data_IF_052911888170
#
_entry.id   IF_052911888170
#
_cell.length_a   1.000
_cell.length_b   1.000
_cell.length_c   1.000
_cell.angle_alpha   90.00
_cell.angle_beta   90.00
_cell.angle_gamma   90.00
#
_symmetry.space_group_name_H-M   'P 1'
#
loop_
_entity.id
_entity.type
_entity.pdbx_description
1 polymer ?
#
# COMPACT_ATOMS: atom_id res chain seq x y z
N UNK A 1 -17.74 16.59 -17.90
CA UNK A 1 -18.09 15.28 -16.89
C UNK A 1 -19.18 14.31 -16.49
N UNK A 2 -19.00 13.55 -16.83
CA UNK A 2 -20.36 12.72 -16.36
C UNK A 2 -20.20 12.72 -14.99
N UNK A 3 -21.75 12.22 -14.05
CA UNK A 3 -22.21 11.66 -12.49
C UNK A 3 -21.17 10.57 -12.31
N UNK A 4 -21.28 9.51 -13.53
CA UNK A 4 -20.76 8.46 -13.13
C UNK A 4 -18.86 8.56 -12.70
N UNK A 5 -18.77 9.67 -13.75
CA UNK A 5 -16.83 9.52 -13.48
C UNK A 5 -16.34 10.11 -12.05
N UNK A 6 -17.66 11.29 -11.86
CA UNK A 6 -17.01 12.06 -10.49
C UNK A 6 -17.69 10.83 -9.18
N UNK A 7 -18.67 10.15 -9.42
CA UNK A 7 -18.87 8.98 -8.32
C UNK A 7 -17.88 8.09 -8.23
N UNK A 8 -17.38 7.71 -9.41
CA UNK A 8 -16.35 6.38 -9.24
C UNK A 8 -14.79 7.09 -8.67
N UNK A 9 -14.84 8.45 -9.15
CA UNK A 9 -13.60 8.75 -8.38
C UNK A 9 -13.29 9.12 -7.01
N UNK A 10 -14.67 9.84 -6.16
CA UNK A 10 -14.83 9.91 -5.55
C UNK A 10 -14.85 8.91 -4.35
N UNK A 11 -15.39 7.79 -5.00
CA UNK A 11 -15.43 6.43 -4.32
C UNK A 11 -14.16 5.74 -3.97
N UNK A 12 -13.35 5.89 -5.11
CA UNK A 12 -11.97 5.20 -4.75
C UNK A 12 -11.13 6.34 -3.90
N UNK A 13 -11.40 7.89 -4.00
CA UNK A 13 -11.07 8.67 -2.95
C UNK A 13 -11.22 8.30 -1.53
N UNK A 14 -12.31 7.84 -1.16
CA UNK A 14 -12.97 7.79 -0.54
C UNK A 14 -12.57 6.58 0.65
N UNK A 15 -12.20 5.28 -0.67
CA UNK A 15 -11.82 4.09 -0.28
C UNK A 15 -9.91 3.99 0.21
N UNK A 16 -9.27 5.01 -0.64
CA UNK A 16 -7.90 5.14 -0.63
C UNK A 16 -7.77 5.96 0.47
N UNK A 17 -8.37 7.10 1.20
CA UNK A 17 -8.30 8.08 2.38
C UNK A 17 -8.10 6.69 3.68
N UNK A 18 -9.80 6.01 3.54
CA UNK A 18 -10.14 5.22 4.53
C UNK A 18 -9.14 4.30 4.89
N UNK A 19 -8.23 3.60 3.59
CA UNK A 19 -7.13 2.46 3.88
C UNK A 19 -6.06 3.18 4.75
N UNK A 20 -5.55 4.54 4.16
CA UNK A 20 -4.50 5.40 4.98
C UNK A 20 -5.12 5.69 6.17
N UNK A 21 -6.10 5.90 6.76
CA UNK A 21 -6.58 6.66 8.20
C UNK A 21 -6.76 5.69 9.34
N UNK A 22 -5.62 4.99 9.06
CA UNK A 22 -5.59 4.09 10.75
C UNK A 22 -3.51 3.84 10.65
N UNK A 23 -3.35 4.14 11.94
CA UNK A 23 -1.60 4.38 12.36
C UNK A 23 -1.16 3.27 11.67
N UNK A 24 -1.37 1.92 11.92
CA UNK A 24 -0.28 1.37 11.51
C UNK A 24 0.19 0.81 9.96
N UNK A 25 -1.46 1.33 8.89
CA UNK A 25 -1.40 1.12 7.17
C UNK A 25 -0.66 2.19 7.29
N UNK A 26 -0.58 3.25 7.86
CA UNK A 26 0.12 4.74 7.31
C UNK A 26 1.25 4.39 7.92
N UNK A 27 2.04 3.72 8.64
CA UNK A 27 3.15 3.40 9.25
C UNK A 27 4.06 2.43 7.68
N UNK A 28 3.04 1.43 7.24
CA UNK A 28 3.30 0.63 6.34
C UNK A 28 3.25 1.45 4.80
N UNK A 29 3.09 2.02 4.19
CA UNK A 29 2.84 2.67 3.39
C UNK A 29 4.18 3.90 3.16
N UNK A 30 4.28 4.19 4.87
CA UNK A 30 5.68 5.18 5.06
C UNK A 30 7.10 4.29 4.84
N UNK A 31 6.63 3.30 5.21
CA UNK A 31 8.01 2.15 5.79
C UNK A 31 8.25 1.94 3.74
N UNK A 32 7.21 1.63 2.70
CA UNK A 32 7.49 1.15 1.65
C UNK A 32 7.66 2.04 0.55
N UNK A 33 7.99 3.09 1.07
CA UNK A 33 8.67 4.04 0.12
C UNK A 33 9.82 3.87 0.43
N UNK A 34 10.86 3.67 1.20
CA UNK A 34 11.83 3.26 1.01
C UNK A 34 12.20 1.77 1.20
N UNK A 35 12.18 0.79 0.19
CA UNK A 35 12.23 -0.46 0.50
C UNK A 35 13.42 -0.69 0.41
N UNK A 36 14.49 -0.18 0.23
CA UNK A 36 15.85 -0.22 1.10
C UNK A 36 16.44 -0.12 2.53
N UNK A 37 15.45 0.54 3.01
CA UNK A 37 15.48 0.59 4.71
C UNK A 37 15.34 -0.97 5.27
N UNK A 38 14.87 -1.70 4.44
CA UNK A 38 14.71 -3.13 5.30
C UNK A 38 15.37 -4.16 5.12
N UNK A 39 15.28 -4.78 5.39
CA UNK A 39 16.93 -6.18 5.68
C UNK A 39 17.10 -6.75 4.23
N UNK A 40 17.98 -7.35 4.01
CA UNK A 40 18.37 -7.77 2.23
C UNK A 40 17.70 -8.89 2.29
N UNK A 41 17.01 -9.58 1.17
CA UNK A 41 16.33 -10.22 0.50
C UNK A 41 16.86 -10.75 -0.85
N UNK A 42 16.28 -12.04 -0.99
CA UNK A 42 16.61 -12.71 -1.80
C UNK A 42 16.55 -11.96 -3.26
N UNK A 43 15.17 -11.50 -3.63
CA UNK A 43 15.05 -10.58 -4.37
C UNK A 43 15.01 -9.55 -4.19
N UNK A 44 15.30 -8.53 -5.43
CA UNK A 44 15.40 -7.03 -5.24
C UNK A 44 13.75 -6.57 -4.86
N UNK A 45 14.12 -5.64 -3.35
CA UNK A 45 13.07 -5.25 -2.76
C UNK A 45 12.65 -3.94 -4.19
N UNK A 46 13.22 -3.52 -4.26
CA UNK A 46 12.65 -1.96 -5.43
C UNK A 46 12.39 -2.57 -6.53
N UNK A 47 12.12 -3.49 -6.62
CA UNK A 47 11.56 -4.41 -8.09
C UNK A 47 10.44 -5.25 -7.94
N UNK A 48 10.68 -6.16 -6.88
CA UNK A 48 9.21 -6.64 -6.37
C UNK A 48 8.30 -6.38 -5.41
N UNK A 49 9.16 -5.45 -4.33
CA UNK A 49 8.97 -5.10 -3.01
C UNK A 49 9.13 -5.83 -1.72
N UNK A 50 8.68 -5.51 -0.88
CA UNK A 50 9.17 -6.16 0.49
C UNK A 50 8.92 -6.97 0.96
N UNK A 51 9.34 -8.45 1.07
CA UNK A 51 8.49 -9.37 1.72
C UNK A 51 7.70 -9.40 2.72
N UNK A 52 6.74 -10.02 2.92
CA UNK A 52 5.49 -9.51 4.40
C UNK A 52 6.26 -10.07 5.63
N UNK A 53 7.01 -10.92 5.61
CA UNK A 53 8.47 -11.25 6.90
C UNK A 53 8.89 -9.77 7.12
N UNK A 54 9.30 -9.61 6.59
CA UNK A 54 10.19 -7.70 7.07
C UNK A 54 9.27 -6.72 7.20
N UNK A 55 8.28 -7.06 6.87
CA UNK A 55 6.70 -5.50 7.42
C UNK A 55 6.44 -6.08 8.79
N UNK A 56 6.12 -7.42 8.69
CA UNK A 56 5.91 -8.19 10.33
C UNK A 56 6.95 -7.66 11.53
N UNK A 57 8.60 -8.23 10.88
CA UNK A 57 9.35 -7.80 12.01
C UNK A 57 9.32 -6.45 12.13
N UNK A 58 9.22 -5.37 11.52
CA UNK A 58 9.16 -4.59 11.72
C UNK A 58 8.18 -3.47 12.78
N UNK A 59 7.05 -4.28 12.45
CA UNK A 59 5.64 -4.31 13.11
C UNK A 59 5.62 -4.05 14.51
N UNK A 60 6.20 -5.78 14.52
CA UNK A 60 5.98 -6.46 15.95
C UNK A 60 5.06 -6.86 16.37
N UNK A 61 4.47 -7.63 15.03
CA UNK A 61 2.97 -7.98 15.24
C UNK A 61 2.44 -9.23 14.23
N UNK A 62 1.23 -10.08 14.83
CA UNK A 62 1.27 -11.04 14.12
C UNK A 62 1.03 -10.70 12.46
N UNK A 63 1.79 -12.44 11.85
CA UNK A 63 1.96 -12.12 10.19
C UNK A 63 0.09 -12.17 10.06
N UNK A 64 -0.73 -12.50 10.88
CA UNK A 64 -2.05 -12.52 10.39
C UNK A 64 -2.52 -11.07 10.38
N UNK A 65 -2.29 -10.01 11.43
CA UNK A 65 -2.73 -8.90 11.73
C UNK A 65 -1.97 -8.10 10.49
N UNK A 66 -0.86 -8.39 10.25
CA UNK A 66 0.01 -7.43 9.17
C UNK A 66 -0.55 -8.12 7.76
N UNK A 67 -1.01 -9.30 6.97
CA UNK A 67 -1.74 -9.90 6.08
C UNK A 67 -2.97 -9.00 5.92
N UNK A 68 -3.99 -8.37 7.43
CA UNK A 68 -5.10 -7.56 6.79
C UNK A 68 -4.77 -6.43 6.65
N UNK A 69 -3.24 -5.98 7.18
CA UNK A 69 -3.04 -4.02 6.98
C UNK A 69 -2.92 -4.22 5.10
N UNK A 70 -1.69 -5.02 5.08
CA UNK A 70 -1.37 -5.02 3.73
C UNK A 70 -3.00 -5.56 2.39
N UNK A 71 -3.35 -6.31 3.10
CA UNK A 71 -4.83 -6.61 2.28
C UNK A 71 -5.90 -5.18 1.97
N UNK A 72 -5.70 -4.41 2.92
CA UNK A 72 -6.84 -3.16 2.96
C UNK A 72 -6.16 -2.82 1.90
N UNK A 73 -4.81 -2.13 1.89
CA UNK A 73 -3.87 -1.53 1.09
C UNK A 73 -4.17 -2.12 -0.53
N UNK A 74 -4.31 -2.82 -0.29
CA UNK A 74 -3.99 -3.62 -1.77
C UNK A 74 -5.35 -3.48 -2.52
N UNK A 75 -6.63 -3.70 -1.70
CA UNK A 75 -7.91 -3.63 -2.34
C UNK A 75 -8.05 -2.29 -2.54
N UNK A 76 -7.76 -1.33 -1.90
CA UNK A 76 -7.53 0.01 -2.22
C UNK A 76 -6.20 0.45 -3.19
N UNK A 77 -5.88 -0.29 -3.99
CA UNK A 77 -4.78 -0.19 -5.28
C UNK A 77 -3.71 0.87 -5.04
N UNK A 78 -3.29 0.30 -3.05
CA UNK A 78 -2.46 1.98 -2.89
C UNK A 78 -0.91 1.04 -3.23
N UNK A 79 -0.49 -0.36 -3.09
CA UNK A 79 0.15 -1.51 -3.38
C UNK A 79 -0.03 -2.32 -4.11
N UNK A 80 0.82 -2.87 -4.72
CA UNK A 80 1.19 -4.03 -5.50
C UNK A 80 1.36 -5.29 -4.94
N UNK A 81 1.13 -6.28 -4.83
CA UNK A 81 1.47 -8.08 -4.51
C UNK A 81 2.12 -8.75 -5.34
N UNK A 82 3.20 -8.94 -5.17
CA UNK A 82 4.06 -9.85 -5.89
C UNK A 82 4.68 -11.02 -4.74
N UNK A 83 3.60 -12.72 -5.72
CA UNK A 83 3.98 -14.10 -4.84
C UNK A 83 5.07 -14.40 -5.65
N UNK A 84 6.17 -14.67 -4.89
CA UNK A 84 7.10 -15.52 -5.50
C UNK A 84 7.41 -16.66 -4.52
N UNK A 85 6.75 -17.88 -4.73
CA UNK A 85 6.92 -19.06 -4.28
C UNK A 85 6.08 -18.86 -3.44
N UNK A 86 5.88 -19.62 -1.96
CA UNK A 86 5.24 -18.82 -1.21
C UNK A 86 4.95 -17.78 -0.22
N UNK A 87 6.37 -16.42 -0.71
CA UNK A 87 6.11 -15.75 -0.45
C UNK A 87 5.56 -14.03 -1.06
N UNK A 88 4.89 -13.44 -0.20
CA UNK A 88 4.27 -12.01 -0.92
C UNK A 88 5.05 -11.23 -0.49
N UNK A 89 5.34 -10.28 -1.98
CA UNK A 89 5.78 -8.98 -1.95
C UNK A 89 4.99 -7.87 -1.78
N UNK A 90 5.25 -6.73 -0.88
CA UNK A 90 4.82 -5.25 -1.78
C UNK A 90 5.70 -4.35 -1.69
N UNK A 91 4.86 -3.90 -2.92
CA UNK A 91 5.41 -1.93 -3.47
C UNK A 91 4.62 -1.35 -3.32
N UNK A 92 4.47 0.17 -2.99
CA UNK A 92 4.01 0.88 -3.12
C UNK A 92 3.00 1.18 -4.73
N UNK A 93 2.04 1.61 -5.06
CA UNK A 93 1.73 1.51 -6.64
C UNK A 93 1.58 3.25 -6.82
N UNK A 94 3.09 3.22 -7.41
CA UNK A 94 3.09 4.87 -7.30
C UNK A 94 2.43 6.13 -7.85
N UNK A 95 1.71 5.07 -9.59
CA UNK A 95 0.70 5.55 -10.01
C UNK A 95 -0.68 6.09 -9.35
N UNK A 96 -0.84 5.19 -8.85
CA UNK A 96 -2.25 5.60 -7.42
C UNK A 96 -1.99 6.71 -6.91
N UNK A 97 -0.82 6.73 -6.07
CA UNK A 97 -0.37 7.88 -4.75
C UNK A 97 -0.30 8.95 -5.99
N UNK A 98 0.03 9.32 -7.32
CA UNK A 98 0.46 10.52 -7.54
C UNK A 98 -1.35 10.96 -8.19
N UNK A 99 -2.12 10.42 -8.78
CA UNK A 99 -3.52 10.42 -8.41
C UNK A 99 -4.11 11.01 -7.84
N UNK A 100 -3.81 10.63 -6.60
CA UNK A 100 -4.79 10.73 -5.35
C UNK A 100 -4.13 12.41 -4.76
N UNK A 101 -2.33 12.39 -4.80
CA UNK A 101 -2.15 13.60 -5.15
C UNK A 101 -2.37 14.54 -5.80
N UNK A 102 -2.97 14.14 -7.36
CA UNK A 102 -3.70 15.30 -7.89
C UNK A 102 -5.13 15.49 -7.13
N UNK A 103 -5.70 14.39 -6.93
CA UNK A 103 -6.98 14.93 -6.32
C UNK A 103 -7.55 15.49 -5.33
N UNK A 104 -6.12 14.94 -4.27
CA UNK A 104 -6.69 15.69 -2.94
C UNK A 104 -6.62 17.45 -2.68
N UNK A 105 -6.08 18.39 -3.65
CA UNK A 105 -6.30 19.45 -3.50
C UNK A 105 -7.31 20.23 -4.30
N UNK A 106 -8.68 19.32 -4.68
CA UNK A 106 -9.87 19.43 -5.28
C UNK A 106 -10.72 19.43 -4.18
N UNK A 107 -10.27 18.24 -2.93
CA UNK A 107 -11.08 17.79 -2.33
C UNK A 107 -11.22 18.84 -0.57
N UNK A 108 -10.04 18.88 -0.76
CA UNK A 108 -9.35 19.81 0.64
C UNK A 108 -8.95 21.13 0.16
#
# INVERSE_FOLDING_TARGET
MSSSELVDTDEWVVTALKAIAHPQRMAIMRWLRDPESFPPQLEPASEVGVCLKHIQARMGASQSTVSQYVAVLQRADLVHCTKIGQWSHYRRNEDALARLNQLLPEII
#
